data_IF_419916576371
#
_entry.id   IF_419916576371
#
_cell.length_a   1.000
_cell.length_b   1.000
_cell.length_c   1.000
_cell.angle_alpha   90.00
_cell.angle_beta   90.00
_cell.angle_gamma   90.00
#
_symmetry.space_group_name_H-M   'P 1'
#
loop_
_entity.id
_entity.type
_entity.pdbx_description
1 polymer ?
#
# COMPACT_ATOMS: atom_id res chain seq x y z
N UNK A 1 -47.13 18.94 9.10
CA UNK A 1 -46.03 19.90 10.05
C UNK A 1 -45.50 18.57 11.01
N UNK A 2 -44.50 18.63 11.37
CA UNK A 2 -43.79 18.25 12.69
C UNK A 2 -42.43 18.00 12.76
N UNK A 3 -41.68 18.73 13.08
CA UNK A 3 -40.85 18.94 12.82
C UNK A 3 -39.65 17.82 13.63
N UNK A 4 -38.62 17.41 13.46
CA UNK A 4 -37.89 16.59 14.28
C UNK A 4 -36.16 17.15 14.13
N UNK A 5 -36.15 17.20 15.61
CA UNK A 5 -34.70 17.91 16.39
C UNK A 5 -33.77 16.97 15.86
N UNK A 6 -32.79 17.09 15.24
CA UNK A 6 -31.46 16.73 15.11
C UNK A 6 -30.33 17.22 16.18
N UNK A 7 -30.24 16.16 17.10
CA UNK A 7 -29.08 16.28 18.11
C UNK A 7 -28.17 16.06 17.32
N UNK A 8 -26.67 16.85 17.75
CA UNK A 8 -25.86 17.05 17.52
C UNK A 8 -25.01 16.25 18.76
N UNK A 9 -23.96 14.85 18.49
CA UNK A 9 -23.32 14.02 19.37
C UNK A 9 -21.98 14.81 19.20
N UNK A 10 -21.40 15.65 19.56
CA UNK A 10 -19.93 15.89 19.50
C UNK A 10 -19.28 14.94 20.41
N UNK A 11 -18.41 14.17 19.67
CA UNK A 11 -17.34 13.69 20.32
C UNK A 11 -16.10 14.36 20.78
N UNK A 12 -15.98 14.33 21.98
CA UNK A 12 -14.74 14.83 22.29
C UNK A 12 -13.66 14.03 22.62
N UNK A 13 -12.47 14.19 21.73
CA UNK A 13 -11.40 13.55 21.99
C UNK A 13 -10.23 14.25 22.58
N UNK A 14 -9.66 13.80 23.63
CA UNK A 14 -8.75 14.02 24.46
C UNK A 14 -7.14 13.32 24.35
N UNK A 15 -6.44 14.46 23.85
CA UNK A 15 -5.00 14.30 23.57
C UNK A 15 -4.49 14.55 24.65
N UNK A 16 -4.16 13.48 25.31
CA UNK A 16 -3.30 13.72 26.34
C UNK A 16 -1.76 13.49 25.86
N UNK A 17 -0.99 15.30 25.64
CA UNK A 17 0.43 15.72 26.18
C UNK A 17 0.83 15.40 27.07
N UNK A 18 2.12 14.77 27.41
CA UNK A 18 3.18 15.00 28.71
C UNK A 18 3.87 15.83 28.58
N UNK A 19 4.21 16.96 28.87
CA UNK A 19 4.79 17.75 29.10
C UNK A 19 5.99 17.70 29.90
N UNK A 20 6.86 17.56 29.72
CA UNK A 20 9.03 17.19 30.71
C UNK A 20 9.02 18.71 30.71
N UNK A 21 8.83 19.34 31.91
CA UNK A 21 9.30 20.81 32.19
C UNK A 21 11.21 20.55 32.93
N UNK A 22 12.18 20.75 32.16
CA UNK A 22 13.24 21.13 32.41
C UNK A 22 13.62 22.65 33.55
N UNK A 23 13.68 22.57 34.51
CA UNK A 23 13.91 23.67 34.95
C UNK A 23 15.29 24.06 35.40
N UNK A 24 16.13 24.76 34.86
CA UNK A 24 17.61 25.32 35.44
C UNK A 24 17.39 26.82 35.41
N UNK A 25 17.27 27.01 36.76
CA UNK A 25 17.73 28.63 37.88
C UNK A 25 18.78 28.40 38.33
N UNK A 26 19.94 29.07 37.88
CA UNK A 26 21.35 29.58 38.87
C UNK A 26 21.94 30.85 38.34
N UNK A 27 21.39 31.77 38.42
CA UNK A 27 22.45 33.56 38.92
C UNK A 27 23.11 33.27 39.82
N UNK A 28 24.49 34.17 39.40
CA UNK A 28 25.52 34.24 40.57
C UNK A 28 26.46 35.23 40.43
N UNK A 29 26.58 36.36 40.49
CA UNK A 29 27.11 37.23 40.20
C UNK A 29 28.87 37.71 40.75
N UNK A 30 29.40 38.33 39.99
CA UNK A 30 30.58 39.11 39.98
C UNK A 30 31.63 39.23 41.35
N UNK A 31 32.91 39.00 40.64
CA UNK A 31 34.31 38.97 41.62
C UNK A 31 35.40 39.53 40.88
N UNK A 32 35.90 40.65 40.78
CA UNK A 32 36.80 41.05 40.14
C UNK A 32 38.30 41.14 41.51
N UNK A 33 39.12 40.38 41.10
CA UNK A 33 40.51 41.06 41.98
C UNK A 33 41.37 40.47 40.83
N UNK A 34 42.81 41.41 40.09
CA UNK A 34 43.50 41.78 39.83
C UNK A 34 44.57 41.66 40.86
N UNK A 35 45.54 40.25 40.45
CA UNK A 35 47.07 40.17 41.02
C UNK A 35 47.84 39.54 39.83
N UNK A 36 48.85 40.90 39.07
CA UNK A 36 49.99 39.86 38.42
C UNK A 36 50.93 39.16 39.51
N UNK A 37 51.47 37.95 38.78
CA UNK A 37 52.70 37.64 38.50
C UNK A 37 53.22 36.77 37.09
N UNK A 38 53.95 37.07 36.62
CA UNK A 38 55.62 35.61 36.24
C UNK A 38 54.81 34.57 35.39
N UNK A 39 55.28 35.07 33.87
CA UNK A 39 55.04 33.57 33.60
C UNK A 39 56.59 32.77 34.06
N UNK A 40 56.97 31.43 33.53
CA UNK A 40 57.19 30.47 32.62
C UNK A 40 57.35 29.53 32.15
N UNK A 41 58.30 29.26 30.73
CA UNK A 41 58.10 28.10 30.05
C UNK A 41 56.48 27.86 29.50
N UNK A 42 56.36 28.39 27.65
CA UNK A 42 55.72 27.49 27.06
C UNK A 42 55.90 26.33 26.48
N UNK A 43 55.60 25.06 27.73
CA UNK A 43 55.79 23.55 26.54
C UNK A 43 54.72 23.35 25.55
N UNK A 44 54.91 22.93 24.35
CA UNK A 44 54.14 22.93 23.63
C UNK A 44 53.11 21.82 23.70
N UNK A 45 51.81 22.85 23.57
CA UNK A 45 50.78 21.91 24.02
C UNK A 45 50.28 20.89 22.89
N UNK A 46 50.45 19.19 22.96
CA UNK A 46 50.47 18.60 22.66
C UNK A 46 48.83 18.33 22.26
N UNK A 47 48.18 18.38 20.99
CA UNK A 47 47.11 18.74 20.34
C UNK A 47 46.25 16.84 20.52
N UNK A 48 46.05 16.89 21.46
CA UNK A 48 45.27 15.56 21.34
C UNK A 48 43.93 15.73 20.30
N UNK A 49 44.24 15.37 18.95
CA UNK A 49 43.20 15.30 18.61
C UNK A 49 41.93 14.20 19.00
N UNK A 50 41.00 15.00 19.14
CA UNK A 50 39.61 14.09 19.75
C UNK A 50 39.33 13.12 18.14
N UNK A 51 39.18 11.91 18.43
CA UNK A 51 38.72 10.44 17.69
C UNK A 51 37.84 10.84 16.70
N UNK A 52 37.76 10.77 15.36
CA UNK A 52 36.12 11.11 14.89
C UNK A 52 35.40 10.30 14.83
N UNK A 53 34.55 10.80 14.77
CA UNK A 53 33.29 10.37 15.32
C UNK A 53 32.91 8.81 14.61
N UNK A 54 33.32 7.61 15.01
CA UNK A 54 32.48 6.52 14.21
C UNK A 54 31.22 6.38 13.50
N UNK A 55 30.87 6.65 11.59
CA UNK A 55 30.05 6.88 11.38
C UNK A 55 28.96 6.06 11.84
N UNK A 56 27.85 6.25 11.64
CA UNK A 56 26.49 5.62 12.25
C UNK A 56 25.83 5.20 11.31
N UNK A 57 24.47 4.08 11.19
CA UNK A 57 23.86 3.79 10.37
C UNK A 57 23.10 4.46 9.93
N UNK A 58 22.90 4.27 8.77
CA UNK A 58 22.11 5.63 8.14
C UNK A 58 20.37 4.96 8.16
N UNK A 59 19.56 5.70 8.33
CA UNK A 59 18.52 4.77 8.59
C UNK A 59 17.09 5.71 7.89
N UNK A 60 16.52 4.59 7.04
CA UNK A 60 15.36 5.23 6.05
C UNK A 60 13.88 4.52 6.60
N UNK A 61 13.13 5.40 6.50
CA UNK A 61 11.56 5.06 7.11
C UNK A 61 10.34 5.40 6.49
N UNK A 62 9.53 4.82 5.61
CA UNK A 62 8.62 4.72 4.81
C UNK A 62 7.28 4.43 5.57
N UNK A 63 6.53 5.80 5.13
CA UNK A 63 4.94 5.35 5.62
C UNK A 63 4.46 4.74 4.96
N UNK A 64 3.61 3.29 4.71
CA UNK A 64 2.89 2.78 4.11
C UNK A 64 1.21 2.70 4.42
N UNK A 65 0.29 2.45 3.43
CA UNK A 65 -1.02 2.44 3.48
C UNK A 65 -1.49 1.29 2.90
N UNK A 66 -2.08 0.57 3.05
CA UNK A 66 -3.16 -0.49 1.98
C UNK A 66 -4.52 -0.31 2.05
N UNK A 67 -5.42 0.39 0.70
CA UNK A 67 -6.64 -0.02 0.77
C UNK A 67 -7.36 -1.07 0.18
N UNK A 68 -8.35 -1.47 0.85
CA UNK A 68 -9.41 -2.65 0.14
C UNK A 68 -10.07 -2.61 -1.06
N UNK A 69 -11.05 -2.74 -1.29
CA UNK A 69 -11.61 -2.94 -2.78
C UNK A 69 -12.24 -1.95 -3.14
N UNK A 70 -11.70 -1.12 -4.45
CA UNK A 70 -12.08 0.07 -4.97
C UNK A 70 -12.86 -0.53 -6.03
N UNK A 71 -14.29 -0.73 -5.91
CA UNK A 71 -15.36 -1.94 -6.53
C UNK A 71 -16.28 -0.84 -7.33
N UNK A 72 -16.24 -0.17 -8.56
CA UNK A 72 -16.98 0.81 -9.00
C UNK A 72 -18.00 0.55 -9.94
N UNK A 73 -19.29 0.16 -9.27
CA UNK A 73 -20.78 0.42 -9.41
C UNK A 73 -20.87 1.06 -10.74
N UNK A 74 -22.49 1.13 -11.64
CA UNK A 74 -22.65 1.82 -12.45
C UNK A 74 -23.46 3.23 -11.58
N UNK A 75 -24.07 2.83 -10.06
CA UNK A 75 -24.87 4.07 -9.16
C UNK A 75 -23.23 5.32 -9.16
N UNK A 76 -21.76 4.72 -9.48
CA UNK A 76 -20.90 5.17 -8.71
C UNK A 76 -20.49 6.33 -10.02
N UNK A 77 -20.00 5.69 -11.08
CA UNK A 77 -19.65 6.20 -12.65
C UNK A 77 -21.00 6.97 -12.82
N UNK A 78 -22.56 6.50 -12.56
CA UNK A 78 -23.92 7.44 -13.24
C UNK A 78 -23.52 8.91 -12.84
N UNK A 79 -23.24 8.66 -10.78
CA UNK A 79 -23.43 10.01 -10.26
C UNK A 79 -22.20 10.83 -10.70
N UNK A 80 -21.22 10.32 -11.18
CA UNK A 80 -19.29 10.89 -11.34
C UNK A 80 -19.61 11.60 -12.79
N UNK A 81 -21.08 11.14 -13.69
CA UNK A 81 -21.35 11.65 -14.82
C UNK A 81 -22.07 13.00 -14.96
N UNK A 82 -22.94 12.56 -13.70
CA UNK A 82 -23.89 13.47 -13.25
C UNK A 82 -23.18 15.07 -13.00
N UNK A 83 -22.15 14.81 -11.96
CA UNK A 83 -21.15 16.01 -11.93
C UNK A 83 -20.64 16.87 -12.33
N UNK A 84 -20.18 16.01 -13.55
CA UNK A 84 -19.36 16.29 -14.54
C UNK A 84 -20.33 16.90 -15.75
N UNK A 85 -21.57 17.25 -15.69
CA UNK A 85 -22.36 18.20 -16.71
C UNK A 85 -23.35 17.36 -17.84
N UNK A 86 -22.62 15.97 -17.74
CA UNK A 86 -23.04 14.94 -18.43
C UNK A 86 -21.72 14.53 -19.68
N UNK A 87 -20.72 15.38 -19.40
CA UNK A 87 -20.18 15.16 -20.35
C UNK A 87 -18.90 14.90 -19.57
N UNK A 88 -17.68 13.41 -19.99
CA UNK A 88 -17.07 12.75 -18.97
C UNK A 88 -17.75 12.24 -17.28
N UNK A 89 -16.87 12.23 -16.86
CA UNK A 89 -17.11 11.99 -15.17
C UNK A 89 -15.90 12.72 -14.41
N UNK A 90 -16.49 12.75 -13.09
CA UNK A 90 -16.32 13.19 -11.91
C UNK A 90 -16.08 12.37 -10.84
N UNK A 91 -15.19 12.11 -10.46
CA UNK A 91 -14.88 11.29 -9.72
C UNK A 91 -14.30 11.48 -8.33
N UNK A 92 -13.98 13.04 -8.07
CA UNK A 92 -13.42 14.05 -7.51
C UNK A 92 -13.93 13.82 -5.43
N UNK A 93 -15.60 13.21 -5.72
CA UNK A 93 -16.08 13.60 -4.58
C UNK A 93 -16.07 11.78 -3.54
N UNK A 94 -15.79 10.89 -4.67
CA UNK A 94 -15.25 9.59 -4.12
C UNK A 94 -14.09 9.56 -2.75
N UNK A 95 -13.56 10.55 -3.35
CA UNK A 95 -12.12 10.35 -2.29
C UNK A 95 -11.90 11.67 -1.33
N UNK A 96 -12.77 13.10 -1.47
CA UNK A 96 -12.81 13.94 -0.65
C UNK A 96 -12.14 13.72 0.45
N UNK A 97 -13.09 13.45 1.07
CA UNK A 97 -13.07 13.23 2.46
C UNK A 97 -11.76 12.09 2.94
N UNK A 98 -11.46 11.38 2.93
CA UNK A 98 -10.38 10.55 2.96
C UNK A 98 -8.97 10.96 2.14
N UNK A 99 -8.96 11.48 0.97
CA UNK A 99 -7.76 12.32 0.33
C UNK A 99 -6.56 13.11 1.10
N UNK A 100 -6.84 14.11 2.08
CA UNK A 100 -6.31 14.30 2.93
C UNK A 100 -5.28 13.25 4.07
N UNK A 101 -6.25 11.99 4.29
CA UNK A 101 -4.87 10.97 5.05
C UNK A 101 -3.99 10.60 4.16
N UNK A 102 -4.14 10.33 2.86
CA UNK A 102 -3.27 9.82 2.35
C UNK A 102 -1.94 10.28 2.19
N UNK A 103 -1.89 12.09 2.04
CA UNK A 103 -0.92 12.60 1.81
C UNK A 103 -0.03 12.21 3.00
N UNK A 104 0.01 11.86 4.32
CA UNK A 104 0.73 11.51 5.48
C UNK A 104 1.88 10.31 5.08
N UNK A 105 1.23 9.22 4.01
CA UNK A 105 2.30 7.95 3.69
C UNK A 105 2.88 8.83 2.57
N UNK A 106 4.20 7.87 2.24
CA UNK A 106 5.13 7.86 1.25
C UNK A 106 4.67 6.64 0.40
N UNK A 107 3.75 5.55 0.65
CA UNK A 107 3.55 5.06 -0.54
C UNK A 107 1.83 4.27 -0.13
N UNK A 108 1.00 4.64 -1.33
CA UNK A 108 -0.28 4.35 -0.83
C UNK A 108 -0.60 3.40 -1.94
N UNK A 109 -1.16 2.13 -1.59
CA UNK A 109 -1.25 1.00 -2.29
C UNK A 109 -3.25 0.61 -1.95
N UNK A 110 -3.28 0.30 -3.10
CA UNK A 110 -4.94 -0.26 -3.85
C UNK A 110 -5.21 -1.22 -4.45
N UNK A 111 -6.58 -2.04 -3.58
CA UNK A 111 -6.85 -2.67 -5.14
C UNK A 111 -8.15 -2.03 -5.68
N UNK A 112 -7.83 -2.12 -6.96
CA UNK A 112 -8.36 -1.85 -8.20
C UNK A 112 -9.75 -3.12 -8.51
N UNK A 113 -10.65 -2.90 -7.86
CA UNK A 113 -10.92 -4.33 -8.20
C UNK A 113 -11.65 -4.04 -9.62
N UNK A 114 -11.72 -3.11 -10.44
CA UNK A 114 -12.51 -3.33 -11.79
C UNK A 114 -11.75 -2.68 -13.03
N UNK A 115 -11.74 -3.43 -13.76
CA UNK A 115 -10.72 -3.09 -15.12
C UNK A 115 -11.15 -1.15 -15.43
N UNK A 116 -9.92 -0.45 -15.66
CA UNK A 116 -10.10 0.91 -15.99
C UNK A 116 -9.44 1.72 -17.47
N UNK A 117 -10.28 1.77 -18.13
CA UNK A 117 -9.94 2.00 -19.99
C UNK A 117 -11.10 3.00 -20.16
N UNK A 118 -10.38 4.21 -21.22
CA UNK A 118 -10.99 4.60 -22.43
C UNK A 118 -11.39 4.49 -23.06
N UNK A 119 -11.35 2.99 -23.71
CA UNK A 119 -11.08 2.39 -24.88
C UNK A 119 -12.38 1.32 -24.65
N UNK A 120 -12.87 1.02 -23.99
CA UNK A 120 -14.02 0.02 -23.79
C UNK A 120 -15.08 1.15 -23.00
N UNK A 121 -16.50 0.92 -23.52
CA UNK A 121 -17.84 1.55 -23.04
C UNK A 121 -17.67 0.93 -21.13
N UNK A 122 -18.09 2.05 -20.70
CA UNK A 122 -18.24 2.06 -19.21
C UNK A 122 -19.40 0.43 -18.91
N UNK A 123 -19.37 -0.39 -18.00
CA UNK A 123 -20.28 -1.58 -17.40
C UNK A 123 -19.90 -1.77 -15.86
N UNK A 124 -21.51 -2.17 -15.52
CA UNK A 124 -21.49 -2.71 -13.76
C UNK A 124 -21.41 -3.93 -13.88
N UNK A 125 -21.82 -3.99 -12.89
CA UNK A 125 -22.49 -5.91 -12.59
C UNK A 125 -22.80 -6.69 -13.80
N UNK A 126 -22.75 -7.87 -13.90
CA UNK A 126 -21.87 -8.70 -13.17
C UNK A 126 -20.21 -8.69 -13.92
N UNK A 127 -19.86 -7.63 -15.20
CA UNK A 127 -18.74 -8.21 -15.74
C UNK A 127 -18.15 -5.89 -15.72
N UNK A 128 -17.78 -5.91 -15.26
CA UNK A 128 -17.23 -4.13 -15.14
C UNK A 128 -15.74 -3.87 -15.80
N UNK A 129 -16.30 -2.41 -15.94
CA UNK A 129 -15.22 -1.75 -16.96
C UNK A 129 -15.73 -0.36 -16.50
N UNK A 130 -14.39 0.14 -16.33
CA UNK A 130 -15.07 1.84 -15.60
C UNK A 130 -13.70 2.73 -16.44
N UNK A 131 -14.84 3.88 -16.64
CA UNK A 131 -13.83 5.15 -17.04
C UNK A 131 -12.81 5.71 -16.56
N UNK A 132 -11.59 5.37 -17.14
CA UNK A 132 -10.37 6.28 -17.38
C UNK A 132 -9.97 7.65 -16.38
N UNK A 133 -11.55 8.23 -16.26
CA UNK A 133 -11.45 9.73 -15.13
C UNK A 133 -11.13 8.74 -13.71
N UNK A 134 -11.57 7.77 -13.31
CA UNK A 134 -11.44 7.09 -12.36
C UNK A 134 -10.21 6.83 -11.84
N UNK A 135 -9.08 6.41 -13.04
CA UNK A 135 -7.43 6.08 -12.30
C UNK A 135 -7.02 7.29 -12.34
N UNK A 136 -7.55 8.44 -13.20
CA UNK A 136 -7.62 9.32 -12.72
C UNK A 136 -6.95 10.11 -11.45
N UNK A 137 -8.53 10.55 -11.06
CA UNK A 137 -8.57 10.71 -9.75
C UNK A 137 -8.30 9.75 -8.14
N UNK A 138 -8.15 8.41 -8.75
CA UNK A 138 -7.29 7.32 -8.17
C UNK A 138 -5.51 8.20 -7.85
N UNK A 139 -4.90 8.31 -8.78
CA UNK A 139 -3.72 9.31 -8.90
C UNK A 139 -3.81 10.47 -8.15
N UNK A 140 -5.01 11.18 -8.50
CA UNK A 140 -4.43 12.87 -7.65
C UNK A 140 -4.61 12.56 -6.52
N UNK A 141 -5.70 11.54 -6.23
CA UNK A 141 -5.79 11.42 -4.42
C UNK A 141 -4.21 11.41 -3.71
N UNK A 142 -3.41 10.65 -4.59
CA UNK A 142 -2.05 9.99 -4.08
C UNK A 142 -1.93 8.34 -3.99
N UNK A 143 -2.72 7.54 -4.50
CA UNK A 143 -2.24 5.89 -4.33
C UNK A 143 -1.50 6.06 -6.14
N UNK A 144 -0.14 5.65 -5.94
CA UNK A 144 0.50 4.82 -6.59
C UNK A 144 0.90 3.36 -7.00
N UNK A 145 0.51 2.90 -5.94
CA UNK A 145 0.65 1.11 -6.16
C UNK A 145 -0.66 0.29 -6.30
N UNK A 146 -0.77 0.11 -7.44
CA UNK A 146 -2.46 -0.64 -7.81
C UNK A 146 -2.16 -1.79 -8.40
N UNK A 147 -2.83 -2.62 -7.25
CA UNK A 147 -3.28 -4.12 -7.64
C UNK A 147 -4.57 -4.02 -8.33
N UNK A 148 -3.88 -4.98 -9.29
CA UNK A 148 -5.46 -5.27 -10.17
C UNK A 148 -5.89 -6.75 -10.20
N UNK A 149 -4.84 -7.79 -10.03
CA UNK A 149 -5.72 -9.16 -9.50
C UNK A 149 -6.47 -9.50 -8.82
N UNK A 150 -7.93 -9.81 -9.86
CA UNK A 150 -8.76 -9.98 -8.35
C UNK A 150 -10.41 -10.69 -9.65
N UNK A 151 -10.71 -10.55 -9.12
CA UNK A 151 -12.11 -11.58 -9.60
C UNK A 151 -12.97 -10.82 -11.05
N UNK A 152 -12.51 -9.20 -11.48
CA UNK A 152 -13.11 -8.68 -12.13
C UNK A 152 -12.27 -8.38 -13.24
N UNK A 153 -10.94 -8.86 -12.90
CA UNK A 153 -9.63 -9.28 -14.18
C UNK A 153 -10.16 -9.32 -15.60
N UNK A 154 -10.53 -10.38 -15.66
CA UNK A 154 -10.91 -11.02 -16.92
C UNK A 154 -12.66 -10.75 -17.65
N UNK A 155 -13.29 -9.90 -17.01
CA UNK A 155 -14.48 -8.99 -16.98
C UNK A 155 -14.95 -8.84 -18.61
N UNK A 156 -13.87 -8.42 -19.70
CA UNK A 156 -13.54 -7.85 -21.10
C UNK A 156 -12.65 -9.07 -21.42
N UNK A 157 -12.30 -10.29 -20.43
CA UNK A 157 -11.12 -10.70 -21.49
C UNK A 157 -9.86 -9.97 -21.82
N UNK A 158 -8.87 -10.82 -22.86
CA UNK A 158 -8.06 -10.12 -22.84
C UNK A 158 -7.45 -8.72 -23.00
N UNK A 159 -9.11 -8.62 -23.96
CA UNK A 159 -8.97 -6.95 -24.69
C UNK A 159 -9.30 -6.03 -23.40
N UNK A 160 -10.13 -6.42 -22.36
CA UNK A 160 -9.69 -5.68 -21.23
C UNK A 160 -8.47 -5.60 -20.71
N UNK A 161 -8.14 -6.47 -20.17
CA UNK A 161 -6.31 -6.14 -19.49
C UNK A 161 -5.46 -5.65 -20.33
N UNK A 162 -5.70 -5.83 -21.91
CA UNK A 162 -4.81 -5.08 -22.27
C UNK A 162 -5.27 -3.32 -22.42
N UNK A 163 -6.09 -3.28 -22.87
CA UNK A 163 -6.89 -2.16 -22.78
C UNK A 163 -6.31 -1.04 -21.73
N UNK A 164 -6.85 -1.92 -20.50
CA UNK A 164 -6.51 -1.46 -18.77
C UNK A 164 -4.84 -1.14 -18.75
N UNK A 165 -4.00 -2.02 -19.16
CA UNK A 165 -2.40 -1.97 -19.14
C UNK A 165 -2.15 -0.81 -20.20
N UNK A 166 -2.69 -0.70 -21.16
CA UNK A 166 -2.49 0.43 -21.90
C UNK A 166 -2.81 2.12 -21.01
N UNK A 167 -4.02 1.51 -20.46
CA UNK A 167 -4.20 3.23 -19.83
C UNK A 167 -3.66 3.03 -18.61
N UNK A 168 -3.08 2.58 -17.87
CA UNK A 168 -2.10 2.80 -16.93
C UNK A 168 -0.58 3.17 -16.97
N UNK A 169 -0.32 2.49 -18.59
CA UNK A 169 1.48 2.90 -19.45
C UNK A 169 1.14 4.31 -19.40
N UNK A 170 -0.21 4.98 -19.61
CA UNK A 170 -0.38 6.23 -20.24
C UNK A 170 -0.49 7.04 -18.68
N UNK A 171 -0.29 6.61 -17.25
CA UNK A 171 -0.11 7.36 -16.60
C UNK A 171 1.24 7.93 -16.08
N UNK A 172 1.58 8.60 -15.13
CA UNK A 172 2.49 9.43 -14.54
C UNK A 172 3.69 8.02 -14.74
N UNK A 173 4.98 7.84 -14.86
CA UNK A 173 6.09 6.63 -14.76
C UNK A 173 5.88 6.64 -12.92
N UNK A 174 5.71 7.52 -11.84
CA UNK A 174 5.39 7.41 -10.40
C UNK A 174 4.58 5.80 -10.02
N UNK A 175 3.77 5.45 -10.92
CA UNK A 175 2.34 4.63 -10.67
C UNK A 175 2.97 3.06 -11.13
N UNK A 176 2.67 2.52 -10.33
CA UNK A 176 3.18 0.76 -10.17
C UNK A 176 2.09 0.02 -9.96
N UNK A 177 1.87 -0.65 -11.27
CA UNK A 177 0.99 -1.24 -11.68
C UNK A 177 1.23 -3.05 -11.24
N UNK A 178 0.46 -4.27 -10.77
CA UNK A 178 0.70 -5.29 -10.49
C UNK A 178 -0.75 -6.30 -10.72
N UNK A 179 -0.50 -7.84 -11.09
CA UNK A 179 -1.31 -8.44 -10.88
C UNK A 179 -1.98 -8.60 -12.48
N UNK A 180 -2.05 -8.02 -13.55
CA UNK A 180 -2.50 -7.72 -14.89
C UNK A 180 -0.99 -8.29 -15.91
N UNK A 181 -1.26 -9.47 -16.60
CA UNK A 181 0.16 -9.34 -17.76
C UNK A 181 -0.34 -9.20 -18.79
N UNK A 182 0.70 -8.92 -20.34
CA UNK A 182 0.34 -8.62 -21.40
C UNK A 182 0.61 -10.09 -21.80
N UNK A 183 1.17 -11.36 -21.39
CA UNK A 183 1.11 -12.28 -20.98
C UNK A 183 2.23 -13.25 -20.40
N UNK A 184 2.37 -14.38 -20.43
CA UNK A 184 3.29 -15.42 -19.67
C UNK A 184 4.78 -14.43 -19.66
N UNK A 185 5.32 -14.28 -20.78
CA UNK A 185 6.64 -13.75 -20.92
C UNK A 185 6.91 -12.51 -20.19
N UNK A 186 5.76 -11.81 -19.54
CA UNK A 186 5.88 -10.84 -18.09
C UNK A 186 6.05 -11.31 -16.79
N UNK A 187 5.32 -12.70 -17.22
CA UNK A 187 5.76 -13.18 -15.57
C UNK A 187 6.98 -13.02 -14.57
N UNK A 188 8.33 -12.48 -15.53
CA UNK A 188 9.46 -12.24 -15.30
C UNK A 188 10.17 -11.04 -14.96
N UNK A 189 8.94 -9.80 -15.00
CA UNK A 189 8.75 -8.56 -15.18
C UNK A 189 8.32 -8.26 -13.74
N UNK A 190 9.43 -7.86 -12.56
CA UNK A 190 8.67 -7.86 -11.45
C UNK A 190 8.66 -5.95 -11.05
N UNK A 191 7.26 -6.06 -10.67
CA UNK A 191 7.32 -4.25 -10.70
C UNK A 191 8.16 -3.64 -9.33
N UNK A 192 8.79 -2.91 -9.43
CA UNK A 192 9.38 -2.28 -8.27
C UNK A 192 9.54 -0.87 -8.41
N UNK A 193 8.85 -0.33 -6.98
CA UNK A 193 9.52 1.06 -7.16
C UNK A 193 10.62 1.13 -5.72
N UNK A 194 11.41 2.50 -6.44
CA UNK A 194 12.46 2.41 -5.79
C UNK A 194 11.91 4.22 -4.99
N UNK A 195 11.73 4.10 -3.86
CA UNK A 195 11.93 5.50 -2.60
C UNK A 195 12.72 5.66 -1.88
N UNK A 196 13.56 6.66 -1.56
CA UNK A 196 14.33 6.52 -1.11
C UNK A 196 15.53 6.12 -0.58
N UNK A 197 15.96 5.55 -1.72
CA UNK A 197 17.04 4.15 -1.77
C UNK A 197 16.51 2.70 -1.29
N UNK A 198 14.85 2.83 -0.85
CA UNK A 198 14.32 1.59 -0.44
C UNK A 198 13.82 0.75 -1.97
N UNK A 199 13.71 -0.40 -2.21
CA UNK A 199 13.52 -0.83 -3.23
C UNK A 199 11.80 -1.79 -2.71
N UNK A 200 11.41 -1.51 -3.38
CA UNK A 200 9.64 -2.62 -2.95
C UNK A 200 9.60 -3.28 -4.17
N UNK A 201 9.40 -4.36 -4.26
CA UNK A 201 8.82 -5.45 -5.03
C UNK A 201 7.21 -5.44 -4.24
N UNK A 202 6.01 -5.30 -6.38
CA UNK A 202 5.06 -5.50 -5.76
C UNK A 202 4.36 -6.86 -6.76
N UNK A 203 3.77 -7.88 -6.26
CA UNK A 203 3.15 -9.22 -7.09
C UNK A 203 1.75 -8.87 -6.05
N UNK A 204 0.69 -9.33 -6.98
CA UNK A 204 -0.66 -9.83 -7.03
C UNK A 204 -1.38 -11.05 -7.55
N UNK A 205 -1.63 -11.94 -7.01
CA UNK A 205 -2.55 -13.08 -7.61
C UNK A 205 -4.19 -12.61 -7.04
N UNK A 206 -5.20 -13.64 -7.88
CA UNK A 206 -6.46 -13.72 -7.65
C UNK A 206 -6.81 -15.13 -7.49
N UNK A 207 -7.67 -15.68 -6.31
CA UNK A 207 -8.23 -16.89 -6.46
C UNK A 207 -9.27 -17.38 -7.77
N UNK A 208 -9.77 -16.50 -8.31
CA UNK A 208 -11.18 -16.81 -9.18
C UNK A 208 -11.08 -15.27 -10.40
N UNK A 209 -11.66 -15.91 -11.90
CA UNK A 209 -12.27 -14.70 -12.23
C UNK A 209 -14.02 -14.67 -12.79
N UNK A 210 -14.13 -15.07 -11.30
CA UNK A 210 -16.26 -15.19 -11.53
C UNK A 210 -16.77 -16.41 -12.74
N UNK A 211 -16.10 -17.12 -13.03
CA UNK A 211 -15.97 -18.43 -13.96
C UNK A 211 -16.07 -17.92 -15.26
N UNK A 212 -14.83 -16.84 -15.68
CA UNK A 212 -14.19 -16.57 -16.73
C UNK A 212 -12.92 -16.78 -16.79
N UNK A 213 -12.79 -17.84 -16.73
CA UNK A 213 -11.72 -18.41 -16.87
C UNK A 213 -10.82 -17.90 -18.29
N UNK A 214 -9.04 -17.81 -17.84
CA UNK A 214 -8.29 -17.39 -18.88
C UNK A 214 -8.11 -18.40 -19.58
N UNK A 215 -8.33 -18.06 -21.13
CA UNK A 215 -7.95 -19.09 -22.40
C UNK A 215 -6.82 -19.52 -21.81
N UNK A 216 -6.05 -20.96 -22.32
CA UNK A 216 -4.56 -21.27 -22.52
C UNK A 216 -3.87 -21.08 -23.51
N UNK A 217 -4.89 -19.77 -24.62
CA UNK A 217 -4.21 -18.86 -25.78
C UNK A 217 -4.29 -17.80 -25.22
N UNK A 218 -4.90 -17.10 -24.20
CA UNK A 218 -4.77 -16.28 -24.19
C UNK A 218 -3.53 -15.10 -24.14
N UNK A 219 -3.28 -14.05 -24.81
CA UNK A 219 -2.60 -13.11 -24.86
C UNK A 219 -2.18 -11.89 -23.90
N UNK A 220 -3.49 -11.89 -22.88
CA UNK A 220 -3.23 -11.18 -21.61
C UNK A 220 -4.01 -11.78 -20.62
N UNK A 221 -3.40 -12.25 -19.44
CA UNK A 221 -4.05 -12.77 -18.47
C UNK A 221 -3.40 -12.27 -17.07
N UNK A 222 -3.67 -13.33 -15.80
CA UNK A 222 -3.90 -12.78 -14.51
C UNK A 222 -2.73 -14.32 -13.79
N UNK A 223 -2.68 -14.31 -12.88
CA UNK A 223 -1.89 -15.38 -11.97
C UNK A 223 -2.79 -15.91 -10.93
N UNK A 224 -3.57 -16.94 -11.23
CA UNK A 224 -4.36 -17.98 -10.36
C UNK A 224 -3.70 -18.31 -9.15
N UNK A 225 -4.19 -18.50 -7.93
CA UNK A 225 -4.07 -18.88 -6.71
C UNK A 225 -3.25 -20.22 -6.80
N UNK A 226 -3.81 -20.97 -7.88
CA UNK A 226 -3.52 -22.75 -7.98
C UNK A 226 -2.33 -22.74 -8.67
N UNK A 227 -1.68 -21.55 -9.39
CA UNK A 227 -0.48 -21.58 -9.29
C UNK A 227 0.54 -21.40 -8.74
N UNK A 228 1.18 -22.26 -7.92
CA UNK A 228 1.83 -22.01 -6.34
C UNK A 228 3.44 -22.07 -7.20
N UNK A 229 3.80 -22.56 -8.20
CA UNK A 229 4.85 -22.80 -8.82
C UNK A 229 5.48 -21.27 -8.87
N UNK A 230 4.58 -20.68 -10.20
CA UNK A 230 4.46 -19.35 -10.35
C UNK A 230 4.17 -18.71 -9.51
N UNK A 231 3.86 -18.46 -8.49
CA UNK A 231 3.73 -17.71 -7.39
C UNK A 231 4.82 -17.59 -6.61
N UNK A 232 5.66 -18.52 -6.32
CA UNK A 232 6.84 -19.01 -5.49
C UNK A 232 7.84 -18.22 -6.38
N UNK A 233 8.31 -18.88 -7.53
CA UNK A 233 9.23 -18.50 -8.56
C UNK A 233 9.13 -16.40 -8.90
N UNK A 234 7.97 -16.16 -8.42
CA UNK A 234 7.87 -14.53 -8.65
C UNK A 234 8.50 -13.83 -7.34
N UNK A 235 8.23 -14.58 -6.15
CA UNK A 235 8.05 -14.09 -5.22
C UNK A 235 9.84 -14.53 -4.98
N UNK A 236 10.55 -15.48 -4.75
CA UNK A 236 11.84 -15.38 -4.59
C UNK A 236 12.32 -14.71 -5.80
N UNK A 237 12.22 -14.20 -7.16
CA UNK A 237 12.75 -13.33 -7.67
C UNK A 237 12.69 -12.05 -7.24
N UNK A 238 11.27 -11.27 -6.97
CA UNK A 238 11.18 -10.25 -6.20
C UNK A 238 12.00 -10.23 -5.18
N UNK A 239 12.65 -11.27 -4.01
CA UNK A 239 13.56 -11.14 -2.97
C UNK A 239 14.94 -10.82 -3.49
N UNK A 240 15.22 -11.16 -5.23
CA UNK A 240 16.43 -10.95 -5.11
C UNK A 240 17.06 -9.58 -5.86
N UNK A 241 15.64 -8.51 -6.06
CA UNK A 241 15.72 -7.74 -7.14
C UNK A 241 15.31 -6.17 -5.87
N UNK A 242 15.11 -6.99 -4.53
CA UNK A 242 13.72 -5.73 -3.73
C UNK A 242 14.43 -6.25 -2.65
N UNK A 243 14.53 -4.91 -1.45
CA UNK A 243 14.48 -4.69 0.16
C UNK A 243 13.09 -5.52 0.58
N UNK A 244 12.26 -4.90 -0.08
CA UNK A 244 10.83 -5.37 0.32
C UNK A 244 9.88 -6.16 -0.37
N UNK A 245 9.19 -7.11 -0.19
CA UNK A 245 8.09 -8.53 -0.97
C UNK A 245 6.90 -7.41 -0.62
N UNK A 246 6.22 -6.99 -1.19
CA UNK A 246 4.53 -6.83 -0.91
C UNK A 246 3.30 -7.81 -1.52
N UNK A 247 2.87 -8.57 -1.06
CA UNK A 247 2.14 -9.59 -1.85
C UNK A 247 0.62 -9.37 -1.64
N UNK A 248 -0.19 -8.84 -2.76
CA UNK A 248 -2.01 -8.58 -2.49
C UNK A 248 -2.61 -9.96 -3.09
N UNK A 249 -3.20 -10.20 -2.27
CA UNK A 249 -4.04 -11.77 -2.81
C UNK A 249 -5.49 -11.39 -3.17
N UNK A 250 -6.03 -11.91 -3.95
CA UNK A 250 -7.56 -11.73 -3.91
C UNK A 250 -8.62 -13.03 -4.15
N UNK A 251 -9.16 -13.41 -2.70
CA UNK A 251 -9.26 -14.38 -2.07
C UNK A 251 -10.43 -14.61 -1.39
N UNK A 252 -10.94 -15.97 -1.05
CA UNK A 252 -11.56 -16.39 -0.24
C UNK A 252 -13.09 -16.35 -0.27
N UNK A 253 -14.21 -15.96 0.84
CA UNK A 253 -15.57 -15.94 0.69
C UNK A 253 -16.32 -15.00 0.66
N UNK A 254 -16.84 -14.34 -0.35
CA UNK A 254 -17.84 -12.83 0.00
C UNK A 254 -18.59 -12.78 0.91
N UNK A 255 -18.53 -12.21 2.04
CA UNK A 255 -19.31 -11.57 3.23
C UNK A 255 -18.74 -12.64 4.65
N UNK A 256 -17.61 -13.41 4.40
CA UNK A 256 -17.43 -13.97 5.41
C UNK A 256 -16.47 -13.51 6.12
N UNK A 257 -16.47 -13.48 7.67
CA UNK A 257 -15.19 -12.67 8.33
C UNK A 257 -14.47 -13.65 8.79
N UNK A 258 -14.61 -14.45 8.60
CA UNK A 258 -13.20 -15.81 8.74
C UNK A 258 -12.79 -16.27 7.53
N UNK A 259 -11.29 -16.19 7.66
CA UNK A 259 -10.35 -17.06 6.77
C UNK A 259 -10.88 -17.92 6.22
N UNK A 260 -10.69 -18.92 5.53
CA UNK A 260 -10.94 -20.34 4.92
C UNK A 260 -9.32 -20.95 5.30
N UNK A 261 -9.58 -21.88 5.20
CA UNK A 261 -8.22 -23.19 5.57
C UNK A 261 -6.94 -22.71 4.03
N UNK A 262 -7.37 -22.62 3.22
CA UNK A 262 -7.32 -22.56 1.75
C UNK A 262 -6.16 -21.05 1.87
N UNK A 263 -6.65 -20.02 2.48
CA UNK A 263 -6.30 -18.59 2.31
C UNK A 263 -5.16 -18.48 3.83
N UNK A 264 -5.67 -19.50 4.95
CA UNK A 264 -4.44 -19.62 5.79
C UNK A 264 -3.00 -20.45 5.10
N UNK A 265 -3.51 -21.56 4.47
CA UNK A 265 -2.60 -22.26 4.06
C UNK A 265 -1.45 -21.69 2.99
N UNK A 266 -2.16 -20.67 1.94
CA UNK A 266 -1.35 -20.15 1.23
C UNK A 266 -0.37 -18.80 1.32
N UNK A 267 -1.45 -18.79 2.31
CA UNK A 267 -0.69 -16.86 3.23
C UNK A 267 0.81 -17.68 4.06
N UNK A 268 0.76 -18.60 4.59
CA UNK A 268 1.60 -19.33 5.08
C UNK A 268 3.08 -19.58 4.42
N UNK A 269 2.49 -20.47 2.73
CA UNK A 269 3.36 -20.38 2.09
C UNK A 269 4.37 -19.35 0.75
N UNK A 270 3.37 -18.55 0.68
CA UNK A 270 3.34 -16.82 0.77
C UNK A 270 4.57 -16.21 1.61
N UNK A 271 4.46 -16.46 2.82
CA UNK A 271 5.49 -16.07 3.80
C UNK A 271 6.72 -16.71 3.79
N UNK A 272 6.72 -18.05 3.83
CA UNK A 272 7.41 -19.13 3.73
C UNK A 272 8.38 -18.68 2.84
N UNK A 273 7.87 -18.28 1.38
CA UNK A 273 8.59 -18.40 -0.23
C UNK A 273 9.42 -16.91 -0.17
N UNK A 274 9.18 -15.48 1.38
CA UNK A 274 10.04 -15.05 1.24
C UNK A 274 9.62 -13.00 1.37
N UNK A 275 7.97 -13.66 1.34
CA UNK A 275 6.82 -12.00 1.05
C UNK A 275 7.25 -11.62 2.66
N UNK A 276 7.61 -10.24 2.48
CA UNK A 276 7.25 -9.28 3.87
C UNK A 276 5.89 -9.12 4.43
N UNK A 277 5.14 -8.73 3.63
CA UNK A 277 4.01 -8.21 3.87
C UNK A 277 2.34 -9.02 2.81
N UNK A 278 1.65 -9.27 3.19
CA UNK A 278 0.48 -10.09 2.38
C UNK A 278 -0.71 -8.95 2.80
N UNK A 279 -1.46 -8.80 1.81
CA UNK A 279 -2.45 -8.08 1.89
C UNK A 279 -3.71 -8.92 1.14
N UNK A 280 -4.94 -8.97 1.65
CA UNK A 280 -5.69 -9.77 1.29
C UNK A 280 -7.26 -9.01 0.82
N UNK A 281 -7.77 -9.38 0.08
CA UNK A 281 -9.17 -8.75 -0.66
C UNK A 281 -10.22 -9.90 -1.36
N UNK A 282 -10.96 -9.62 -1.58
CA UNK A 282 -12.44 -10.23 -1.98
C UNK A 282 -13.19 -10.32 -1.26
N UNK A 283 -13.20 -10.82 0.13
CA UNK A 283 -14.21 -11.00 0.88
C UNK A 283 -15.37 -9.29 1.05
N UNK A 284 -15.08 -8.42 0.56
CA UNK A 284 -16.01 -7.47 0.51
C UNK A 284 -15.90 -7.20 2.30
N UNK A 285 -15.44 -7.66 3.62
CA UNK A 285 -15.78 -7.33 4.41
C UNK A 285 -14.24 -7.74 5.32
N UNK A 286 -13.97 -6.89 6.52
CA UNK A 286 -12.97 -7.04 6.97
C UNK A 286 -12.77 -8.77 7.76
N UNK A 287 -11.64 -8.93 6.95
CA UNK A 287 -11.16 -10.27 8.09
C UNK A 287 -9.89 -10.31 9.07
N UNK A 288 -9.37 -11.04 9.62
CA UNK A 288 -8.21 -10.87 10.59
C UNK A 288 -6.90 -10.18 10.04
N UNK A 289 -6.15 -9.53 10.88
CA UNK A 289 -4.53 -9.12 10.72
C UNK A 289 -3.88 -10.07 11.37
N UNK A 290 -3.05 -10.93 11.24
CA UNK A 290 -2.04 -11.89 11.88
C UNK A 290 -0.77 -11.79 11.70
N UNK A 291 -0.23 -11.90 12.45
CA UNK A 291 1.76 -12.48 12.18
C UNK A 291 2.15 -13.54 12.31
N UNK A 292 2.46 -13.89 11.10
CA UNK A 292 3.16 -15.42 10.35
C UNK A 292 4.45 -15.37 10.61
N UNK A 293 5.05 -16.34 10.72
CA UNK A 293 6.38 -16.80 11.33
C UNK A 293 6.51 -17.64 9.98
N UNK A 294 7.58 -16.79 8.81
CA UNK A 294 8.30 -17.59 7.66
C UNK A 294 9.22 -18.91 8.67
N UNK A 295 9.10 -20.37 7.59
CA UNK A 295 9.64 -21.36 7.82
C UNK A 295 11.52 -20.47 7.37
N UNK A 296 11.85 -21.25 7.98
CA UNK A 296 13.37 -21.20 7.83
C UNK A 296 14.13 -20.08 7.65
N UNK A 297 13.28 -19.07 7.81
CA UNK A 297 14.12 -17.66 8.52
C UNK A 297 13.44 -17.15 9.97
N UNK A 298 12.96 -17.85 10.34
CA UNK A 298 11.86 -16.77 11.34
C UNK A 298 11.43 -15.36 11.38
N UNK A 299 11.31 -14.92 10.15
CA UNK A 299 10.54 -13.74 10.23
C UNK A 299 9.54 -13.59 10.53
N UNK A 300 9.11 -12.52 11.25
CA UNK A 300 7.80 -12.38 11.19
C UNK A 300 7.55 -11.53 9.84
N UNK A 301 6.04 -12.27 9.79
CA UNK A 301 5.30 -11.42 8.45
C UNK A 301 3.95 -10.95 8.71
N UNK A 302 3.28 -10.15 8.27
CA UNK A 302 2.00 -9.28 8.48
C UNK A 302 0.88 -9.78 7.70
N UNK A 303 0.09 -10.54 7.76
CA UNK A 303 -0.82 -10.62 6.82
C UNK A 303 -2.70 -10.03 7.21
N UNK A 304 -3.14 -9.28 6.46
CA UNK A 304 -4.38 -8.90 6.54
C UNK A 304 -5.40 -10.12 5.63
N UNK A 305 -6.35 -10.39 6.18
CA UNK A 305 -6.34 -11.66 5.07
C UNK A 305 -7.70 -10.88 4.47
N UNK A 306 -8.35 -9.62 4.86
CA UNK A 306 -9.18 -9.09 3.59
C UNK A 306 -9.39 -8.01 4.64
N UNK A 307 -9.07 -6.49 3.64
CA UNK A 307 -9.45 -4.87 4.06
C UNK A 307 -10.65 -4.82 3.98
N UNK A 308 -11.74 -5.46 3.29
CA UNK A 308 -12.72 -5.49 3.12
C UNK A 308 -12.91 -4.07 2.06
N UNK A 309 -14.39 -3.38 1.79
CA UNK A 309 -14.60 -2.23 0.49
C UNK A 309 -14.07 -1.19 1.06
N UNK A 310 -13.43 -0.34 0.30
CA UNK A 310 -12.87 1.28 0.34
C UNK A 310 -14.11 1.90 -0.10
N UNK A 311 -14.53 1.46 -1.97
CA UNK A 311 -15.90 2.20 -2.20
C UNK A 311 -16.21 0.85 -2.73
N UNK A 312 -17.97 1.03 -2.66
CA UNK A 312 -18.84 -0.02 -3.60
C UNK A 312 -20.28 0.77 -3.20
N UNK A 313 -20.88 0.42 -3.71
CA UNK A 313 -22.90 0.32 -3.96
C UNK A 313 -23.54 -1.04 -3.27
N UNK A 314 -22.29 -2.18 -2.40
CA UNK A 314 -22.91 -2.84 -1.57
C UNK A 314 -23.60 -2.60 -0.67
N UNK A 315 -24.77 -2.88 -0.12
CA UNK A 315 -25.57 -2.11 0.93
C UNK A 315 -25.56 -3.19 2.23
N UNK A 316 -25.11 -4.31 2.35
CA UNK A 316 -25.10 -5.18 3.26
C UNK A 316 -24.21 -4.31 4.63
N UNK A 317 -24.64 -4.01 5.84
CA UNK A 317 -24.23 -3.32 6.83
C UNK A 317 -22.51 -3.63 6.90
N UNK A 318 -21.91 -4.94 6.98
CA UNK A 318 -20.98 -5.49 7.11
C UNK A 318 -19.56 -4.93 5.81
N UNK A 319 -20.54 -4.82 4.67
CA UNK A 319 -19.69 -4.17 3.00
C UNK A 319 -19.51 -2.80 3.37
N UNK A 320 -20.45 -2.18 4.10
CA UNK A 320 -20.04 -0.57 4.08
C UNK A 320 -19.24 -0.46 5.01
N UNK A 321 -18.27 -1.08 5.60
CA UNK A 321 -17.29 -1.13 6.92
C UNK A 321 -15.44 -1.77 6.12
N UNK A 322 -14.56 -0.93 5.78
CA UNK A 322 -13.45 -0.92 5.61
C UNK A 322 -12.21 -0.50 6.42
N UNK A 323 -10.89 -1.60 6.17
CA UNK A 323 -9.79 -0.98 6.96
C UNK A 323 -9.05 -0.10 6.28
N UNK A 324 -8.12 0.27 6.68
CA UNK A 324 -6.74 0.93 5.90
C UNK A 324 -5.92 0.84 6.73
N UNK A 325 -5.26 -0.41 6.25
CA UNK A 325 -3.96 -0.91 6.77
C UNK A 325 -2.20 0.20 6.91
N UNK A 326 -1.99 0.05 7.83
CA UNK A 326 -0.75 0.88 7.91
C UNK A 326 0.45 0.75 8.65
N UNK A 327 1.19 0.67 8.18
CA UNK A 327 2.38 0.64 8.98
C UNK A 327 3.84 0.77 8.15
N UNK A 328 5.13 0.87 8.51
CA UNK A 328 6.23 1.45 8.87
C UNK A 328 7.51 0.60 7.96
N UNK A 329 7.97 1.04 6.71
CA UNK A 329 8.52 0.23 6.41
C UNK A 329 10.80 0.68 6.64
N UNK A 330 11.60 0.32 7.42
CA UNK A 330 12.49 0.99 8.16
C UNK A 330 13.75 0.31 7.24
N UNK A 331 14.37 0.85 6.47
CA UNK A 331 15.92 0.32 6.03
C UNK A 331 16.79 0.91 6.79
N UNK A 332 17.77 0.30 7.35
CA UNK A 332 19.06 0.60 8.02
C UNK A 332 20.11 0.11 7.19
N UNK A 333 21.08 0.94 6.91
CA UNK A 333 22.79 0.96 6.20
C UNK A 333 23.23 0.92 6.81
N UNK A 334 24.44 0.02 6.97
CA UNK A 334 25.80 0.56 7.48
C UNK A 334 27.05 1.00 7.14
N UNK A 335 27.86 1.19 7.95
CA UNK A 335 28.74 2.38 7.53
C UNK A 335 29.97 1.38 6.47
N UNK A 336 29.43 0.30 6.73
CA UNK A 336 30.56 -0.82 5.37
C UNK A 336 29.28 -1.06 4.22
N UNK A 337 28.89 -0.70 4.29
CA UNK A 337 27.59 -0.38 2.94
C UNK A 337 26.65 -1.81 3.23
N UNK A 338 26.36 -2.51 3.61
CA UNK A 338 25.20 -3.88 4.24
C UNK A 338 24.07 -2.85 4.92
N UNK A 339 23.01 -3.60 4.39
CA UNK A 339 22.08 -3.29 4.45
C UNK A 339 20.95 -4.26 4.94
N UNK A 340 19.70 -3.83 6.05
CA UNK A 340 18.67 -4.54 5.90
C UNK A 340 17.62 -4.13 6.27
N UNK A 341 16.18 -4.49 5.89
CA UNK A 341 15.32 -3.94 5.51
C UNK A 341 14.01 -4.64 6.28
N UNK A 342 12.96 -3.92 7.10
CA UNK A 342 11.88 -4.85 7.90
C UNK A 342 10.45 -3.61 7.26
#
# INVERSE_FOLDING_TARGET
>A
MKQRNQKHIALLSVVLVPALLLSACGSGASGQLSSSSTAPGSEPAVSVSQPEPEPQPAVTTLRFSATGDNLIHDGLYLQARSRAGGEGYDFTALYENVAPFYKDFDINWINQETLVTDELPPSSYPCFCTPGALGRAVYDVGWRVISMSNNHSYDKGSQGIAATLRFWDDMPDDVVTTGLYAGEADYGNIPIQEKEGVRIAYLAYTETTNGLPTPSDAAANVIYTSQEDVIQQQIELARQQADIVVVGVHWGVEGSHTPTDAQRALGQKIADWGADVIIGTHPHVIQPVELLTAAGTGKTVPIAYSLGNFVSTQAAANNMVGVILTFDITKTTQPDGSASAS
#
